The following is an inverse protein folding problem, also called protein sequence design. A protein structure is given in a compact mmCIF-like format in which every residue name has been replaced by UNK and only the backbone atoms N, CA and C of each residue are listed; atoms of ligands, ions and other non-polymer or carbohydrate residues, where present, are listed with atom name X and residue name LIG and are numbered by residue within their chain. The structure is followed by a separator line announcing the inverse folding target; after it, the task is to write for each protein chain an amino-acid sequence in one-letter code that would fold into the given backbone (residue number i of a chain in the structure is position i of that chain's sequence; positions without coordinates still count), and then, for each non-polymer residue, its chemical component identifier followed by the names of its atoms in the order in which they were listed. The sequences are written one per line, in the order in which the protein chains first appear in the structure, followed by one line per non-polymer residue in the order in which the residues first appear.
data_IF_069755681975
#
_entry.id   IF_069755681975
#
_cell.length_a   1.000
_cell.length_b   1.000
_cell.length_c   1.000
_cell.angle_alpha   90.00
_cell.angle_beta   90.00
_cell.angle_gamma   90.00
#
_symmetry.space_group_name_H-M   'P 1'
#
loop_
_entity.id
_entity.type
_entity.pdbx_description
1 polymer ?
#
# COMPACT_ATOMS: atom_id res chain seq x y z
N UNK A 1 60.22 3.20 -26.15
CA UNK A 1 59.72 2.05 -26.95
C UNK A 1 59.10 1.33 -25.93
N UNK A 2 58.24 1.59 -25.10
CA UNK A 2 56.39 2.02 -25.22
C UNK A 2 56.36 0.89 -25.13
N UNK A 3 54.92 0.36 -23.76
CA UNK A 3 54.00 -0.30 -23.69
C UNK A 3 53.99 -1.59 -22.96
N UNK A 4 53.55 -1.53 -21.46
CA UNK A 4 53.19 -2.74 -20.60
C UNK A 4 51.75 -2.66 -20.84
N UNK A 5 50.80 -2.87 -22.14
CA UNK A 5 49.31 -2.80 -21.70
C UNK A 5 48.80 -3.89 -20.47
N UNK A 6 48.55 -3.32 -19.75
CA UNK A 6 47.71 -3.91 -18.68
C UNK A 6 45.76 -4.18 -19.14
N UNK A 7 45.42 -5.24 -19.47
CA UNK A 7 44.88 -5.81 -19.62
C UNK A 7 43.93 -5.85 -18.62
N UNK A 8 42.69 -5.08 -18.32
CA UNK A 8 41.56 -5.02 -17.22
C UNK A 8 40.62 -6.24 -17.56
N UNK A 9 40.24 -7.25 -17.37
CA UNK A 9 39.53 -8.40 -17.36
C UNK A 9 38.08 -7.61 -16.77
N UNK A 10 37.55 -6.47 -17.26
CA UNK A 10 36.01 -6.57 -16.45
C UNK A 10 35.71 -8.35 -16.83
N UNK A 11 35.14 -8.91 -15.47
CA UNK A 11 34.52 -9.79 -15.21
C UNK A 11 32.80 -9.96 -15.34
N UNK A 12 32.32 -10.16 -17.14
CA UNK A 12 31.00 -9.49 -17.47
C UNK A 12 30.35 -10.49 -16.68
N UNK A 13 29.90 -10.41 -15.22
CA UNK A 13 28.91 -11.71 -14.69
C UNK A 13 27.75 -11.61 -15.99
N UNK A 14 27.71 -12.85 -16.57
CA UNK A 14 26.39 -13.52 -17.79
C UNK A 14 25.67 -13.85 -16.35
N UNK A 15 24.88 -12.55 -15.87
CA UNK A 15 23.92 -13.02 -15.14
C UNK A 15 22.53 -13.60 -15.87
N UNK A 16 22.72 -14.67 -15.44
CA UNK A 16 21.65 -16.03 -15.96
C UNK A 16 20.19 -15.32 -14.78
N UNK A 17 19.50 -14.85 -15.27
CA UNK A 17 18.54 -14.36 -14.66
C UNK A 17 17.67 -14.96 -13.54
N UNK A 18 17.67 -14.79 -12.23
CA UNK A 18 17.11 -15.71 -10.98
C UNK A 18 15.82 -14.70 -10.93
N UNK A 19 15.41 -13.86 -11.41
CA UNK A 19 13.99 -13.76 -12.05
C UNK A 19 13.40 -14.71 -12.95
N UNK A 20 13.43 -15.76 -12.36
CA UNK A 20 12.36 -17.20 -13.44
C UNK A 20 10.53 -17.18 -12.76
N UNK A 21 10.08 -16.14 -13.24
CA UNK A 21 8.85 -16.16 -13.15
C UNK A 21 8.13 -16.97 -14.07
N UNK A 22 8.44 -18.40 -14.75
CA UNK A 22 7.98 -18.86 -15.98
C UNK A 22 6.90 -19.15 -15.76
N UNK A 23 5.40 -19.14 -14.99
CA UNK A 23 4.65 -19.34 -15.26
C UNK A 23 3.28 -18.00 -14.65
N UNK A 24 4.05 -16.57 -14.52
CA UNK A 24 3.63 -15.56 -13.45
C UNK A 24 3.82 -15.78 -11.70
N UNK A 25 4.01 -16.65 -11.10
CA UNK A 25 4.16 -17.40 -9.80
C UNK A 25 6.00 -18.42 -9.91
N UNK A 26 6.42 -17.84 -8.88
CA UNK A 26 7.56 -18.42 -8.25
C UNK A 26 7.16 -18.35 -6.65
N UNK A 27 7.53 -20.24 -6.28
CA UNK A 27 7.32 -20.17 -4.58
C UNK A 27 8.53 -20.53 -4.26
N UNK A 28 9.11 -19.84 -3.18
CA UNK A 28 10.29 -19.45 -2.15
C UNK A 28 9.66 -19.89 -1.15
N UNK A 29 10.37 -21.47 -0.45
CA UNK A 29 10.28 -21.82 0.68
C UNK A 29 11.45 -21.53 1.91
N UNK A 30 11.24 -21.54 2.84
CA UNK A 30 12.44 -21.43 3.68
C UNK A 30 13.44 -22.21 3.90
N UNK A 31 14.83 -21.52 3.86
CA UNK A 31 15.47 -23.17 4.38
C UNK A 31 15.87 -23.80 5.63
N UNK A 32 16.44 -24.63 5.20
CA UNK A 32 16.45 -26.26 6.46
C UNK A 32 17.02 -25.61 7.61
N UNK A 33 17.80 -24.56 7.69
CA UNK A 33 18.80 -23.77 8.69
C UNK A 33 18.31 -22.67 8.72
N UNK A 34 16.65 -22.02 9.88
CA UNK A 34 15.83 -21.17 9.73
C UNK A 34 17.11 -20.23 10.81
N UNK A 35 18.31 -20.30 10.99
CA UNK A 35 19.11 -19.01 11.75
C UNK A 35 20.27 -18.68 10.09
N UNK A 36 19.90 -19.15 9.36
CA UNK A 36 20.25 -18.52 7.94
C UNK A 36 18.99 -17.78 7.16
N UNK A 37 19.82 -16.54 6.92
CA UNK A 37 19.03 -15.47 5.92
C UNK A 37 18.43 -16.34 4.64
N UNK A 38 17.52 -15.53 4.14
CA UNK A 38 17.04 -15.88 2.40
C UNK A 38 17.32 -14.80 1.64
N UNK A 39 17.78 -14.89 0.95
CA UNK A 39 18.18 -13.90 -0.28
C UNK A 39 17.22 -14.20 -1.90
N UNK A 40 16.46 -13.30 -1.92
CA UNK A 40 15.84 -13.45 -3.37
C UNK A 40 16.63 -11.93 -3.91
N UNK A 41 16.96 -12.24 -5.47
CA UNK A 41 17.12 -13.61 -6.01
C UNK A 41 18.55 -14.53 -5.43
N UNK A 42 18.43 -15.71 -5.67
CA UNK A 42 18.76 -16.65 -4.79
C UNK A 42 20.38 -16.51 -4.86
N UNK A 43 20.89 -15.64 -5.70
CA UNK A 43 22.58 -15.38 -6.05
C UNK A 43 22.60 -14.01 -5.19
N UNK A 44 21.89 -13.40 -5.30
CA UNK A 44 22.09 -12.24 -4.43
C UNK A 44 22.55 -12.49 -2.75
N UNK A 45 23.55 -11.62 -2.30
CA UNK A 45 24.16 -11.92 -1.18
C UNK A 45 23.90 -10.63 -0.20
N UNK A 46 23.17 -9.64 -0.17
CA UNK A 46 22.71 -8.45 0.38
C UNK A 46 23.79 -7.68 0.43
N UNK A 47 24.93 -7.61 -0.41
CA UNK A 47 26.36 -6.70 -0.24
C UNK A 47 26.44 -6.20 -1.56
N UNK A 48 26.57 -7.40 -2.49
CA UNK A 48 26.17 -6.90 -3.80
C UNK A 48 25.35 -5.80 -4.44
N UNK A 49 25.48 -4.96 -5.62
CA UNK A 49 24.59 -4.11 -5.96
C UNK A 49 22.85 -5.04 -6.40
N UNK A 50 22.15 -4.57 -6.03
CA UNK A 50 21.06 -4.41 -5.83
C UNK A 50 20.79 -5.42 -7.79
N UNK A 51 19.88 -6.68 -7.74
CA UNK A 51 20.50 -7.02 -9.24
C UNK A 51 18.85 -6.56 -10.13
N UNK A 52 19.50 -5.96 -11.29
CA UNK A 52 17.89 -5.30 -12.57
C UNK A 52 17.70 -7.02 -12.69
N UNK A 53 16.09 -6.50 -12.64
CA UNK A 53 14.62 -7.41 -13.38
C UNK A 53 14.99 -7.17 -14.89
N UNK A 54 15.59 -8.19 -15.40
CA UNK A 54 15.46 -8.15 -16.98
C UNK A 54 14.44 -8.56 -17.45
N UNK A 55 13.24 -7.84 -18.06
CA UNK A 55 12.21 -8.07 -18.35
C UNK A 55 11.19 -9.49 -17.69
N UNK A 56 10.32 -8.64 -16.90
CA UNK A 56 9.59 -9.97 -16.71
C UNK A 56 8.21 -9.16 -16.95
N UNK A 57 7.34 -10.23 -17.77
CA UNK A 57 6.17 -9.98 -18.30
C UNK A 57 5.35 -9.23 -17.28
N UNK A 58 4.11 -8.90 -17.10
CA UNK A 58 3.48 -8.28 -16.53
C UNK A 58 2.95 -9.41 -15.21
N UNK A 59 3.02 -9.03 -14.25
CA UNK A 59 2.84 -10.27 -13.27
C UNK A 59 3.24 -10.84 -12.60
N UNK A 60 4.57 -10.93 -12.77
CA UNK A 60 5.60 -12.16 -10.89
C UNK A 60 4.99 -11.75 -9.74
N UNK A 61 4.75 -13.49 -9.09
CA UNK A 61 4.22 -13.17 -8.07
C UNK A 61 4.78 -14.12 -7.34
N UNK A 62 5.81 -13.18 -6.91
CA UNK A 62 6.85 -14.29 -5.60
C UNK A 62 5.71 -14.95 -3.94
N UNK A 63 5.55 -15.89 -4.06
CA UNK A 63 4.87 -16.44 -2.76
C UNK A 63 5.64 -17.34 -2.41
N UNK A 64 5.64 -16.56 -0.88
CA UNK A 64 6.53 -17.27 0.35
C UNK A 64 5.97 -17.88 1.37
N UNK A 65 6.85 -19.33 1.18
CA UNK A 65 6.12 -19.83 2.74
C UNK A 65 6.57 -19.21 4.19
N UNK A 66 5.89 -19.21 4.68
CA UNK A 66 6.24 -18.98 6.46
C UNK A 66 6.08 -20.22 7.00
N UNK A 67 7.32 -20.70 7.93
CA UNK A 67 6.68 -21.58 8.76
C UNK A 67 6.10 -21.23 9.95
N UNK A 68 5.32 -22.49 10.66
CA UNK A 68 4.65 -22.33 12.09
C UNK A 68 5.56 -21.92 13.12
N UNK A 69 5.18 -21.55 13.89
CA UNK A 69 5.94 -20.77 15.61
C UNK A 69 6.77 -19.70 14.92
N UNK A 70 7.30 -18.85 13.49
CA UNK A 70 8.15 -18.11 13.01
C UNK A 70 7.58 -17.06 12.28
N UNK A 71 8.06 -16.09 12.18
CA UNK A 71 7.55 -14.98 11.48
C UNK A 71 8.74 -14.43 10.36
N UNK A 72 8.56 -14.05 9.56
CA UNK A 72 9.02 -13.75 7.93
C UNK A 72 9.39 -12.12 8.49
N UNK A 73 10.74 -11.33 9.19
CA UNK A 73 11.17 -10.24 9.16
C UNK A 73 12.12 -9.70 7.31
N UNK A 74 11.28 -9.35 6.72
CA UNK A 74 11.30 -9.21 5.02
C UNK A 74 11.96 -7.60 5.26
N UNK A 75 13.44 -7.35 4.48
CA UNK A 75 13.56 -5.58 3.42
C UNK A 75 13.66 -6.07 2.20
N UNK A 76 12.59 -5.71 1.93
CA UNK A 76 13.14 -4.89 0.11
C UNK A 76 13.93 -4.05 -0.17
N UNK A 77 14.63 -4.64 -1.33
CA UNK A 77 15.78 -3.28 -2.07
C UNK A 77 15.13 -2.66 -3.25
N UNK A 78 14.21 -2.01 -3.34
CA UNK A 78 13.90 -2.36 -4.96
C UNK A 78 13.72 -0.45 -5.59
N UNK A 79 13.69 -0.44 -6.26
CA UNK A 79 13.90 1.32 -7.65
C UNK A 79 13.08 0.51 -8.74
N UNK A 80 12.11 0.37 -8.74
CA UNK A 80 10.93 0.28 -10.47
C UNK A 80 10.45 1.80 -10.66
N UNK A 81 10.41 1.24 -12.11
CA UNK A 81 9.76 2.38 -12.95
C UNK A 81 8.37 2.44 -13.11
N UNK A 82 7.71 1.00 -12.40
CA UNK A 82 6.00 0.85 -12.72
C UNK A 82 5.96 1.35 -11.07
N UNK A 83 4.36 1.75 -11.01
CA UNK A 83 3.59 1.99 -10.01
C UNK A 83 2.14 0.40 -9.75
N UNK A 84 2.34 0.67 -8.60
CA UNK A 84 1.39 -0.67 -8.46
C UNK A 84 1.85 -1.82 -7.66
N UNK A 85 3.47 -1.63 -7.57
CA UNK A 85 3.84 -2.96 -6.84
C UNK A 85 3.37 -3.36 -5.68
N UNK A 86 3.27 -4.29 -4.82
CA UNK A 86 2.70 -4.12 -3.27
C UNK A 86 2.80 -5.89 -2.93
N UNK A 87 2.56 -5.91 -1.74
CA UNK A 87 2.70 -7.01 -1.09
C UNK A 87 0.93 -7.64 -0.65
N UNK A 88 1.08 -8.49 -0.42
CA UNK A 88 -0.37 -9.87 -0.32
C UNK A 88 0.56 -10.31 1.27
N UNK A 89 -0.69 -10.03 2.31
CA UNK A 89 -0.25 -10.14 3.72
C UNK A 89 -1.28 -11.31 3.90
N UNK A 90 -0.93 -12.70 4.98
CA UNK A 90 -1.94 -14.12 5.65
C UNK A 90 -2.67 -13.21 5.45
N UNK A 91 -3.24 -12.27 6.41
CA UNK A 91 -4.57 -12.03 6.55
C UNK A 91 -5.47 -10.96 5.14
N UNK A 92 -5.05 -11.25 3.92
CA UNK A 92 -5.89 -10.73 2.64
C UNK A 92 -5.62 -9.45 2.31
N UNK A 93 -5.17 -8.81 3.11
CA UNK A 93 -4.79 -7.77 3.09
C UNK A 93 -3.20 -7.16 1.88
N UNK A 94 -3.94 -6.05 1.31
CA UNK A 94 -2.39 -5.68 0.55
C UNK A 94 -1.79 -4.00 1.23
N UNK A 95 -0.26 -4.21 0.76
CA UNK A 95 0.17 -2.69 0.98
C UNK A 95 1.04 -2.72 -0.02
N UNK A 96 0.86 -1.09 -0.55
CA UNK A 96 1.59 -1.02 -1.83
C UNK A 96 3.46 -1.20 -1.59
N UNK A 97 4.16 -1.09 -2.09
CA UNK A 97 5.24 -0.79 -1.89
C UNK A 97 6.42 0.10 -2.47
N UNK A 98 7.24 0.93 -1.99
CA UNK A 98 7.33 2.04 -2.26
C UNK A 98 8.87 1.92 -2.42
N UNK A 99 9.44 2.22 -3.36
CA UNK A 99 10.64 2.66 -3.65
C UNK A 99 11.58 3.16 -2.74
N UNK A 100 12.91 2.46 -2.33
CA UNK A 100 13.87 3.10 -1.67
C UNK A 100 13.32 2.87 0.03
N UNK A 101 12.89 2.28 0.35
CA UNK A 101 11.91 1.68 1.80
C UNK A 101 12.62 0.57 2.07
N UNK A 102 13.83 0.76 2.79
CA UNK A 102 14.55 -0.51 3.54
C UNK A 102 13.72 -0.78 5.22
N UNK A 103 13.19 -0.04 5.29
CA UNK A 103 12.65 -0.58 6.98
C UNK A 103 11.92 -2.25 6.69
N UNK A 104 11.70 -2.61 7.40
CA UNK A 104 11.50 -4.33 7.15
C UNK A 104 9.86 -4.33 7.32
N UNK A 105 9.57 -5.37 6.58
CA UNK A 105 7.99 -5.88 6.74
C UNK A 105 8.00 -7.04 7.88
N UNK A 106 7.08 -7.58 8.18
CA UNK A 106 6.71 -8.69 9.36
C UNK A 106 5.78 -9.27 8.45
N UNK A 107 5.75 -10.43 8.05
CA UNK A 107 4.51 -11.98 7.55
C UNK A 107 5.01 -12.67 8.27
N UNK A 108 3.70 -13.39 8.93
CA UNK A 108 3.08 -14.94 9.44
C UNK A 108 2.97 -16.20 8.66
N UNK A 109 2.87 -17.26 9.52
CA UNK A 109 2.24 -18.04 9.05
C UNK A 109 0.87 -17.59 8.06
N UNK A 110 0.40 -18.21 7.15
CA UNK A 110 1.19 -19.50 6.13
C UNK A 110 1.79 -19.13 5.33
N UNK A 111 1.48 -17.78 4.71
CA UNK A 111 2.71 -17.35 3.20
C UNK A 111 2.45 -15.57 3.33
N UNK A 112 2.76 -15.01 2.40
CA UNK A 112 2.95 -14.11 1.63
C UNK A 112 3.13 -13.90 -0.11
N UNK A 113 2.76 -13.09 -0.33
CA UNK A 113 3.04 -12.55 -1.74
C UNK A 113 3.76 -11.23 -2.23
N UNK A 114 4.30 -11.32 -3.19
CA UNK A 114 5.17 -10.24 -3.40
C UNK A 114 4.81 -10.10 -5.07
N UNK A 115 4.17 -9.32 -5.34
CA UNK A 115 3.74 -8.63 -6.81
C UNK A 115 4.92 -7.23 -7.24
N UNK A 116 5.71 -7.85 -7.53
CA UNK A 116 6.80 -6.92 -8.58
C UNK A 116 6.45 -6.65 -10.19
N UNK A 117 6.63 -5.80 -10.58
CA UNK A 117 6.53 -5.50 -12.24
C UNK A 117 7.47 -4.71 -12.87
N UNK A 118 8.26 -4.49 -13.65
CA UNK A 118 9.37 -3.68 -14.48
C UNK A 118 8.42 -2.86 -15.58
N UNK A 119 8.68 -2.28 -15.85
CA UNK A 119 8.26 -1.19 -16.89
C UNK A 119 8.64 -1.65 -18.09
N UNK A 120 8.33 -1.99 -19.10
CA UNK A 120 8.44 -2.40 -20.49
C UNK A 120 9.56 -1.11 -20.95
N UNK A 121 10.91 -1.37 -20.60
CA UNK A 121 12.06 -0.65 -21.61
C UNK A 121 12.76 -0.99 -22.62
N UNK A 122 13.16 -0.33 -23.85
CA UNK A 122 14.09 -0.94 -24.81
C UNK A 122 15.33 -0.67 -24.67
N UNK A 123 16.05 -0.42 -23.52
CA UNK A 123 16.97 -0.20 -23.39
C UNK A 123 17.60 -0.62 -21.96
N UNK A 124 18.98 -1.04 -21.48
CA UNK A 124 19.53 -1.55 -20.28
C UNK A 124 19.45 -0.79 -18.94
N UNK A 125 18.00 -2.13 -18.02
CA UNK A 125 18.55 -2.16 -16.27
C UNK A 125 17.99 -0.98 -15.82
N UNK A 126 16.77 -0.39 -15.34
CA UNK A 126 16.46 0.61 -14.60
C UNK A 126 15.85 0.24 -12.91
N UNK A 127 14.94 -0.98 -13.74
CA UNK A 127 14.33 -1.79 -12.59
C UNK A 127 15.47 -2.46 -11.82
N UNK A 128 15.54 -2.34 -10.73
CA UNK A 128 16.38 -3.21 -9.48
C UNK A 128 15.50 -3.70 -8.60
N UNK A 129 15.32 -5.16 -8.18
CA UNK A 129 14.46 -5.30 -7.24
C UNK A 129 15.46 -6.11 -6.17
N UNK A 130 15.12 -6.67 -5.17
CA UNK A 130 15.71 -7.79 -4.47
C UNK A 130 14.97 -8.15 -2.80
N UNK A 131 15.06 -9.24 -2.18
CA UNK A 131 14.80 -9.02 -0.50
C UNK A 131 15.47 -9.84 0.02
N UNK A 132 15.71 -9.94 1.16
CA UNK A 132 16.48 -10.12 2.24
C UNK A 132 15.45 -10.87 3.74
N UNK A 133 15.19 -12.27 3.71
CA UNK A 133 14.24 -12.83 4.73
C UNK A 133 15.16 -12.69 5.63
N UNK A 134 15.00 -12.81 7.32
CA UNK A 134 15.60 -13.00 8.44
C UNK A 134 14.25 -13.84 9.15
N UNK A 135 14.35 -15.40 9.22
CA UNK A 135 13.25 -16.09 9.73
C UNK A 135 13.29 -16.24 11.62
N UNK A 136 12.72 -15.45 12.16
CA UNK A 136 12.61 -15.42 13.25
C UNK A 136 11.60 -15.96 14.33
N UNK A 137 12.28 -16.75 14.96
CA UNK A 137 11.10 -17.47 16.01
C UNK A 137 10.41 -16.88 17.09
N UNK A 138 8.97 -17.05 17.31
CA UNK A 138 8.28 -16.44 18.15
C UNK A 138 8.69 -16.69 19.59
N UNK A 139 9.03 -15.61 20.25
CA UNK A 139 9.26 -16.21 21.77
C UNK A 139 8.66 -16.43 22.64
N UNK A 140 8.94 -17.42 23.02
CA UNK A 140 8.34 -18.09 24.94
C UNK A 140 7.96 -17.04 25.38
N UNK A 141 6.68 -16.33 25.68
CA UNK A 141 6.77 -15.19 26.10
C UNK A 141 5.32 -15.28 27.21
N UNK A 142 5.45 -14.65 28.61
CA UNK A 142 4.12 -14.58 29.84
C UNK A 142 3.02 -14.03 28.92
N UNK A 143 1.86 -14.41 29.13
CA UNK A 143 0.74 -14.11 28.65
C UNK A 143 0.36 -13.02 29.59
N UNK A 144 -0.03 -12.22 29.24
CA UNK A 144 -1.12 -10.67 30.26
C UNK A 144 -2.04 -10.64 29.53
N UNK A 145 -2.71 -10.87 30.37
CA UNK A 145 -4.48 -10.98 29.82
C UNK A 145 -5.12 -9.61 30.75
N UNK A 146 -5.60 -8.95 29.67
CA UNK A 146 -6.37 -7.65 30.57
C UNK A 146 -7.96 -7.87 29.75
N UNK A 147 -8.81 -7.74 30.93
CA UNK A 147 -10.82 -7.68 30.97
C UNK A 147 -10.89 -6.69 30.52
N UNK A 148 -11.89 -6.45 28.78
CA UNK A 148 -11.98 -5.51 28.53
C UNK A 148 -13.76 -5.53 28.56
N UNK A 149 -14.38 -4.30 29.49
CA UNK A 149 -16.17 -4.90 30.10
C UNK A 149 -17.09 -3.87 29.57
N UNK A 150 -17.79 -4.16 28.93
CA UNK A 150 -18.64 -2.86 28.52
C UNK A 150 -18.98 -1.86 29.91
N UNK A 151 -19.09 -0.68 29.42
CA UNK A 151 -19.13 0.69 30.21
C UNK A 151 -18.42 1.24 31.08
N UNK A 152 -17.11 -0.03 31.09
CA UNK A 152 -15.40 0.27 31.62
C UNK A 152 -14.46 1.46 30.23
N UNK A 153 -14.16 2.09 31.03
CA UNK A 153 -12.83 3.36 30.47
C UNK A 153 -11.79 2.40 29.51
N UNK A 154 -11.58 2.43 28.24
CA UNK A 154 -10.63 2.32 27.92
C UNK A 154 -9.26 1.91 28.07
N UNK A 155 -8.86 1.01 27.86
CA UNK A 155 -7.33 0.36 28.59
C UNK A 155 -6.35 0.98 27.40
N UNK A 156 -5.86 1.57 28.18
CA UNK A 156 -3.95 1.64 27.33
C UNK A 156 -3.12 0.43 27.97
N UNK A 157 -2.09 0.34 26.90
CA UNK A 157 -0.86 -0.43 27.56
C UNK A 157 0.10 -0.12 27.03
N UNK A 158 1.43 -0.48 27.82
CA UNK A 158 2.65 0.46 27.00
C UNK A 158 3.39 -0.78 26.65
N UNK A 159 3.93 -1.12 25.53
CA UNK A 159 4.76 -2.26 25.07
C UNK A 159 5.93 -2.80 26.09
N UNK A 160 6.09 -3.94 25.87
CA UNK A 160 6.31 -5.09 27.29
C UNK A 160 6.99 -5.85 26.38
N UNK A 161 7.33 -7.08 27.46
CA UNK A 161 8.45 -8.37 27.11
C UNK A 161 6.86 -9.23 27.24
N UNK A 162 5.97 -8.98 27.40
CA UNK A 162 4.41 -10.37 27.30
C UNK A 162 3.68 -9.91 26.31
N UNK A 163 3.46 -11.64 26.27
CA UNK A 163 1.90 -11.28 25.41
C UNK A 163 0.90 -10.41 26.28
N UNK A 164 0.79 -9.65 25.95
CA UNK A 164 -0.58 -8.65 26.01
C UNK A 164 -1.92 -9.19 25.25
N UNK A 165 -2.95 -9.71 25.81
CA UNK A 165 -4.11 -10.08 24.99
C UNK A 165 -5.73 -9.60 25.71
N UNK A 166 -5.75 -8.96 25.00
CA UNK A 166 -7.41 -8.36 25.53
C UNK A 166 -8.41 -9.17 25.50
N UNK A 167 -9.29 -9.14 26.44
CA UNK A 167 -10.46 -10.59 26.55
C UNK A 167 -12.10 -9.52 26.49
N UNK A 168 -12.39 -9.43 25.75
CA UNK A 168 -14.18 -8.85 25.91
C UNK A 168 -15.06 -10.06 26.39
N UNK A 169 -16.09 -9.66 27.05
CA UNK A 169 -17.17 -10.37 27.38
C UNK A 169 -17.62 -10.96 26.01
N UNK A 170 -18.38 -12.22 26.27
CA UNK A 170 -18.75 -12.88 25.38
C UNK A 170 -20.23 -12.16 24.73
N UNK A 171 -20.45 -10.96 24.97
CA UNK A 171 -21.21 -10.31 24.67
C UNK A 171 -21.27 -9.07 24.46
N UNK A 172 -19.61 -8.64 24.28
CA UNK A 172 -19.79 -7.51 23.64
C UNK A 172 -18.80 -7.66 22.20
N UNK A 173 -18.26 -6.42 21.51
CA UNK A 173 -17.52 -5.82 19.92
C UNK A 173 -16.44 -5.29 20.27
N UNK A 174 -15.52 -6.08 20.40
CA UNK A 174 -13.90 -5.01 21.01
C UNK A 174 -13.85 -4.61 19.39
N UNK A 175 -13.13 -2.97 19.83
CA UNK A 175 -12.49 -2.49 18.41
C UNK A 175 -11.19 -2.13 18.65
N UNK A 176 -9.79 -2.36 18.08
CA UNK A 176 -8.31 -1.61 18.00
C UNK A 176 -8.08 -0.34 17.38
N UNK A 177 -7.88 0.24 17.43
CA UNK A 177 -7.22 1.51 17.16
C UNK A 177 -5.99 2.28 17.20
N UNK A 178 -5.38 1.95 15.90
CA UNK A 178 -3.94 2.28 15.81
C UNK A 178 -3.97 4.22 15.83
N UNK A 179 -2.59 4.86 16.35
CA UNK A 179 -2.02 6.02 16.10
C UNK A 179 -1.31 5.99 15.37
N UNK A 180 -0.82 7.07 14.23
CA UNK A 180 0.21 7.55 14.06
C UNK A 180 1.33 7.59 15.27
N UNK A 181 2.76 7.47 15.24
CA UNK A 181 3.39 8.02 16.05
C UNK A 181 3.88 9.77 16.31
N UNK A 182 4.08 10.27 16.93
CA UNK A 182 4.59 11.83 16.73
C UNK A 182 5.49 12.39 15.90
N UNK A 183 6.02 11.26 15.74
CA UNK A 183 7.06 11.50 14.33
C UNK A 183 6.49 10.79 13.25
N UNK A 184 6.25 11.41 11.95
CA UNK A 184 5.58 10.64 10.90
C UNK A 184 6.82 9.60 10.12
N UNK A 185 7.59 10.29 10.29
CA UNK A 185 9.14 9.40 9.67
C UNK A 185 9.62 7.96 10.35
N UNK A 186 8.87 7.84 11.45
CA UNK A 186 8.75 6.59 12.43
C UNK A 186 7.32 5.78 12.62
N UNK A 187 6.57 5.70 11.23
CA UNK A 187 5.41 5.02 11.27
C UNK A 187 5.50 3.91 10.72
N UNK A 188 6.54 3.32 9.97
CA UNK A 188 7.38 2.28 9.62
C UNK A 188 7.31 1.00 10.54
N UNK A 189 7.65 2.10 11.76
CA UNK A 189 7.50 0.84 13.02
C UNK A 189 6.42 0.55 13.30
N UNK A 190 5.28 0.38 12.95
CA UNK A 190 4.06 0.17 13.28
C UNK A 190 3.58 -1.04 11.77
N UNK A 191 4.18 -1.45 11.35
CA UNK A 191 3.77 -2.05 10.54
C UNK A 191 4.90 -3.57 11.04
N UNK A 192 6.34 -3.05 11.96
CA UNK A 192 6.85 -4.20 12.68
C UNK A 192 5.57 -5.09 13.84
N UNK A 193 4.18 -4.58 14.01
CA UNK A 193 3.41 -5.57 15.12
C UNK A 193 2.98 -6.32 14.93
N UNK A 194 2.71 -7.58 15.65
CA UNK A 194 1.78 -8.45 14.56
C UNK A 194 0.78 -8.58 15.64
N UNK A 195 -0.52 -8.19 15.43
CA UNK A 195 -1.70 -8.57 15.75
C UNK A 195 -2.55 -9.82 15.43
N UNK A 196 -3.41 -10.55 16.86
CA UNK A 196 -3.96 -11.81 16.45
C UNK A 196 -4.96 -12.02 17.53
N UNK A 197 -6.09 -12.72 16.50
CA UNK A 197 -7.35 -12.96 16.85
C UNK A 197 -7.19 -13.89 18.14
N UNK A 198 -6.45 -13.80 19.06
CA UNK A 198 -6.88 -14.31 20.42
C UNK A 198 -5.51 -14.97 20.79
N UNK A 199 -4.71 -15.89 21.81
CA UNK A 199 -3.95 -15.49 22.76
C UNK A 199 -2.52 -16.10 22.63
N UNK A 200 -2.48 -16.37 21.40
CA UNK A 200 -1.60 -17.33 20.71
C UNK A 200 -0.71 -16.59 19.11
N UNK A 201 0.31 -16.86 19.05
CA UNK A 201 0.91 -16.65 17.67
C UNK A 201 0.47 -17.28 16.42
N UNK A 202 -0.24 -18.77 17.08
CA UNK A 202 -1.01 -19.52 16.07
C UNK A 202 -2.51 -19.34 15.80
N UNK A 203 -2.98 -18.47 16.35
CA UNK A 203 -4.21 -17.63 16.38
C UNK A 203 -4.75 -17.13 14.85
N UNK A 204 -4.93 -16.35 14.47
CA UNK A 204 -5.86 -15.97 13.22
C UNK A 204 -4.97 -14.47 13.43
N UNK A 205 -4.05 -14.33 12.20
CA UNK A 205 -3.40 -13.40 11.96
C UNK A 205 -4.19 -12.05 11.47
N UNK A 206 -4.52 -11.10 12.62
CA UNK A 206 -5.54 -9.64 12.04
C UNK A 206 -4.46 -8.94 11.32
N UNK A 207 -3.45 -8.83 11.51
CA UNK A 207 -2.97 -7.74 10.66
C UNK A 207 -1.37 -6.82 11.30
N UNK A 208 -0.99 -5.94 11.10
CA UNK A 208 -0.17 -5.05 11.56
C UNK A 208 -1.23 -3.55 12.49
N UNK A 209 -0.65 -2.57 13.05
CA UNK A 209 -0.45 -1.77 13.60
C UNK A 209 -1.07 -0.57 12.70
N UNK A 210 0.02 -0.85 11.57
CA UNK A 210 0.24 0.13 10.01
C UNK A 210 -1.32 -0.06 9.65
N UNK A 211 -1.60 -1.63 9.69
CA UNK A 211 -2.84 -1.65 8.53
C UNK A 211 -4.13 -0.91 9.09
N UNK A 212 -3.94 -1.60 10.26
CA UNK A 212 -5.39 -0.98 11.18
C UNK A 212 -5.32 0.48 11.17
N UNK A 213 -4.32 1.31 11.40
CA UNK A 213 -4.05 2.61 11.76
C UNK A 213 -4.49 2.48 10.10
N UNK A 214 -4.33 2.49 8.51
CA UNK A 214 -4.62 2.95 7.40
C UNK A 214 -6.08 2.21 7.18
N UNK A 215 -6.78 1.30 8.05
CA UNK A 215 -8.01 0.95 8.03
C UNK A 215 -8.75 2.40 8.59
N UNK A 216 -8.52 2.67 9.28
CA UNK A 216 -9.27 4.17 10.05
C UNK A 216 -9.07 5.31 9.39
N UNK A 217 -8.23 5.35 7.98
CA UNK A 217 -8.36 6.40 7.79
C UNK A 217 -9.54 6.20 6.56
N UNK A 218 -10.27 7.60 6.64
CA UNK A 218 -11.42 7.55 5.55
C UNK A 218 -10.96 7.41 4.20
N UNK A 219 -9.71 7.85 4.10
CA UNK A 219 -9.11 7.76 2.31
C UNK A 219 -7.53 7.11 2.37
N UNK A 220 -7.41 6.18 1.43
CA UNK A 220 -5.99 5.49 0.95
C UNK A 220 -5.36 5.91 0.52
N UNK A 221 -6.06 7.20 -0.75
CA UNK A 221 -5.54 7.90 -1.74
C UNK A 221 -5.48 9.50 -1.48
N UNK A 222 -4.93 10.28 -1.57
CA UNK A 222 -4.76 11.73 -1.35
C UNK A 222 -4.25 12.13 -2.51
N UNK A 223 -4.71 12.95 -3.50
CA UNK A 223 -4.29 13.50 -4.79
C UNK A 223 -4.72 14.98 -4.77
N UNK A 224 -3.18 15.75 -4.88
CA UNK A 224 -3.78 17.30 -4.95
C UNK A 224 -2.92 17.35 -7.16
N UNK A 225 -4.20 18.21 -7.34
CA UNK A 225 -4.37 18.53 -8.62
C UNK A 225 -4.27 19.42 -9.33
N UNK A 226 -3.71 20.56 -9.90
CA UNK A 226 -3.46 21.28 -10.87
C UNK A 226 -4.23 21.40 -11.79
N UNK A 227 -5.33 22.34 -12.15
CA UNK A 227 -6.32 22.48 -13.44
C UNK A 227 -5.78 23.63 -13.94
N UNK A 228 -5.98 23.32 -15.13
CA UNK A 228 -5.64 24.31 -16.40
C UNK A 228 -7.01 25.58 -16.53
N UNK A 229 -6.49 26.75 -16.28
CA UNK A 229 -7.02 28.04 -16.24
C UNK A 229 -8.48 28.25 -17.22
N UNK A 230 -8.03 27.20 -18.35
CA UNK A 230 -9.19 27.05 -20.04
C UNK A 230 -8.93 25.40 -19.80
N UNK A 231 -9.82 25.31 -20.10
CA UNK A 231 -10.05 23.63 -21.38
C UNK A 231 -11.02 22.91 -20.76
N UNK A 232 -11.07 21.68 -20.89
CA UNK A 232 -11.42 20.70 -20.24
C UNK A 232 -10.23 19.77 -19.52
N UNK A 233 -10.42 19.24 -18.22
CA UNK A 233 -9.26 18.14 -17.59
C UNK A 233 -10.00 17.35 -17.15
N UNK A 234 -9.35 16.04 -17.06
CA UNK A 234 -9.49 14.95 -16.80
C UNK A 234 -8.63 14.84 -15.29
N UNK A 235 -9.84 14.23 -14.40
CA UNK A 235 -9.43 14.01 -12.98
C UNK A 235 -9.84 12.26 -12.95
N UNK A 236 -8.78 11.28 -12.81
CA UNK A 236 -9.03 10.25 -12.18
C UNK A 236 -8.89 9.37 -10.91
N UNK A 237 -10.06 9.37 -10.47
CA UNK A 237 -10.35 8.57 -9.30
C UNK A 237 -10.42 7.37 -9.13
N UNK A 238 -9.50 6.50 -8.61
CA UNK A 238 -9.19 4.97 -8.60
C UNK A 238 -9.61 4.62 -6.79
N UNK A 239 -10.55 4.05 -6.50
CA UNK A 239 -11.05 3.35 -5.89
C UNK A 239 -10.18 1.73 -5.46
N UNK A 240 -9.51 1.44 -6.55
CA UNK A 240 -8.88 0.23 -6.58
C UNK A 240 -8.17 -0.63 -4.80
N UNK A 241 -7.83 0.38 -4.81
CA UNK A 241 -7.07 0.20 -3.09
C UNK A 241 -7.48 1.39 -2.17
N UNK A 242 -9.03 1.02 -2.23
CA UNK A 242 -9.67 1.96 -1.22
C UNK A 242 -9.90 3.20 -1.29
N UNK A 243 -10.40 4.06 -0.35
CA UNK A 243 -11.27 5.36 -1.14
C UNK A 243 -10.07 6.43 -1.24
N UNK A 244 -10.30 7.63 -2.21
CA UNK A 244 -9.66 8.67 -2.84
C UNK A 244 -9.96 10.02 -2.91
N UNK A 245 -9.74 10.56 -2.25
CA UNK A 245 -9.39 11.86 -2.15
C UNK A 245 -8.80 12.81 -3.04
N UNK A 246 -9.23 13.70 -3.77
CA UNK A 246 -8.80 14.34 -4.88
C UNK A 246 -8.56 15.74 -4.68
N UNK A 247 -7.93 16.94 -4.56
CA UNK A 247 -8.03 18.17 -4.03
C UNK A 247 -7.69 19.21 -5.31
N UNK A 248 -8.54 20.62 -5.24
CA UNK A 248 -7.79 21.39 -5.84
C UNK A 248 -7.79 22.94 -5.40
N UNK A 249 -6.82 23.28 -5.48
CA UNK A 249 -6.86 24.58 -4.76
C UNK A 249 -7.05 25.81 -6.06
N UNK A 250 -7.68 26.57 -6.06
CA UNK A 250 -8.10 27.86 -6.55
C UNK A 250 -9.17 28.74 -6.51
N UNK A 251 -8.86 29.78 -6.04
CA UNK A 251 -9.70 30.91 -5.89
C UNK A 251 -10.67 31.62 -6.74
N UNK A 252 -11.57 30.68 -7.34
CA UNK A 252 -12.91 30.89 -8.11
C UNK A 252 -13.45 29.46 -8.43
N UNK A 253 -14.56 29.30 -9.08
CA UNK A 253 -15.70 28.22 -9.54
C UNK A 253 -15.01 27.14 -10.23
N UNK A 254 -14.94 25.92 -9.79
CA UNK A 254 -14.98 25.18 -11.06
C UNK A 254 -15.76 24.13 -10.90
N UNK A 255 -16.27 23.67 -12.70
CA UNK A 255 -17.43 23.00 -13.33
C UNK A 255 -16.85 21.65 -13.25
N UNK A 256 -17.73 20.58 -12.32
CA UNK A 256 -17.87 19.46 -12.73
C UNK A 256 -18.80 19.38 -14.19
N UNK A 257 -18.44 19.06 -15.38
CA UNK A 257 -19.13 18.71 -16.52
C UNK A 257 -19.64 17.60 -16.90
N UNK A 258 -19.12 16.77 -16.82
CA UNK A 258 -19.16 15.14 -16.28
C UNK A 258 -18.45 13.93 -15.94
N UNK A 259 -19.07 12.88 -16.32
CA UNK A 259 -18.18 11.76 -16.10
C UNK A 259 -17.96 10.67 -17.18
N UNK A 260 -16.70 10.55 -17.68
CA UNK A 260 -16.79 9.83 -18.80
C UNK A 260 -17.14 8.34 -17.98
N UNK A 261 -16.40 7.51 -17.22
CA UNK A 261 -16.53 6.40 -16.53
C UNK A 261 -17.15 6.92 -14.70
N UNK A 262 -18.03 6.58 -14.89
CA UNK A 262 -18.80 6.32 -13.14
C UNK A 262 -19.53 5.03 -12.92
N UNK A 263 -18.88 3.84 -12.39
CA UNK A 263 -19.16 2.96 -12.03
C UNK A 263 -20.34 2.81 -10.87
N UNK A 264 -21.16 1.43 -10.48
CA UNK A 264 -22.23 1.78 -9.23
C UNK A 264 -21.63 1.07 -8.34
N UNK A 265 -19.99 1.35 -8.09
CA UNK A 265 -19.57 0.20 -7.01
C UNK A 265 -18.98 1.56 -5.89
N UNK A 266 -19.58 2.97 -6.08
CA UNK A 266 -18.80 3.82 -5.30
C UNK A 266 -19.58 4.96 -5.28
N UNK A 267 -19.29 5.93 -4.40
CA UNK A 267 -20.01 7.46 -4.04
C UNK A 267 -18.99 8.53 -4.39
N UNK A 268 -19.45 9.62 -5.09
CA UNK A 268 -18.43 10.68 -5.11
C UNK A 268 -18.93 11.70 -4.22
N UNK A 269 -18.51 12.09 -2.96
CA UNK A 269 -19.17 13.45 -2.47
C UNK A 269 -17.95 14.31 -2.89
N UNK A 270 -18.56 15.82 -2.75
CA UNK A 270 -18.54 17.02 -3.01
C UNK A 270 -18.38 18.16 -2.40
N UNK A 271 -17.38 18.73 -1.76
CA UNK A 271 -16.84 19.59 -0.80
C UNK A 271 -16.42 20.88 -1.31
N UNK A 272 -17.08 21.73 -0.51
CA UNK A 272 -16.10 23.43 -0.58
C UNK A 272 -15.08 23.79 1.00
N UNK A 273 -14.62 24.23 0.73
CA UNK A 273 -13.17 24.46 1.85
C UNK A 273 -12.94 23.27 2.63
N UNK A 274 -13.64 22.57 3.19
CA UNK A 274 -13.37 21.55 4.17
C UNK A 274 -14.21 20.23 4.22
N UNK A 275 -13.50 19.20 4.15
CA UNK A 275 -14.43 18.33 4.54
C UNK A 275 -15.77 18.17 5.72
N UNK A 276 -16.97 18.46 5.35
CA UNK A 276 -17.67 18.33 6.46
C UNK A 276 -18.97 18.17 6.60
N UNK A 277 -19.95 17.84 7.11
CA UNK A 277 -21.80 17.45 6.58
C UNK A 277 -21.67 19.01 6.23
N UNK A 278 -21.69 20.08 6.49
CA UNK A 278 -21.79 21.55 6.02
C UNK A 278 -21.64 21.65 5.09
N UNK A 279 -20.39 21.37 4.27
CA UNK A 279 -19.60 21.72 3.40
C UNK A 279 -19.59 21.06 2.00
N UNK A 280 -20.42 19.82 2.42
CA UNK A 280 -20.89 18.75 1.30
C UNK A 280 -21.85 19.54 0.39
N UNK A 281 -21.90 20.02 -0.74
CA UNK A 281 -22.69 20.50 -1.73
C UNK A 281 -23.21 19.38 -2.53
N UNK A 282 -22.50 18.48 -2.56
CA UNK A 282 -23.44 17.42 -3.90
C UNK A 282 -23.23 15.48 -3.13
N UNK A 283 -24.01 14.61 -3.47
CA UNK A 283 -23.14 13.13 -3.28
C UNK A 283 -24.00 12.56 -4.72
N UNK A 284 -23.00 11.88 -5.34
CA UNK A 284 -23.56 11.38 -6.86
C UNK A 284 -23.28 10.06 -6.61
N UNK A 285 -24.51 9.21 -7.20
CA UNK A 285 -23.81 7.86 -7.32
C UNK A 285 -24.25 7.29 -8.91
N UNK A 286 -24.36 6.31 -9.28
CA UNK A 286 -24.36 5.40 -9.94
C UNK A 286 -26.12 5.82 -10.61
N UNK A 287 -26.89 6.33 -9.86
CA UNK A 287 -28.46 6.56 -10.19
C UNK A 287 -28.79 7.93 -10.38
N UNK A 288 -27.52 8.81 -9.99
CA UNK A 288 -28.15 10.08 -10.04
C UNK A 288 -27.26 11.52 -10.46
N UNK A 289 -26.15 10.77 -10.90
CA UNK A 289 -25.03 11.66 -10.64
C UNK A 289 -25.20 12.67 -12.38
N UNK A 290 -25.77 12.15 -13.28
CA UNK A 290 -26.27 12.39 -14.98
C UNK A 290 -27.13 14.03 -14.35
N UNK A 291 -28.37 13.93 -13.47
CA UNK A 291 -29.26 14.98 -13.14
C UNK A 291 -28.59 16.05 -11.89
N UNK A 292 -27.65 15.79 -12.21
CA UNK A 292 -26.75 16.98 -11.00
C UNK A 292 -25.34 17.66 -11.71
N UNK A 293 -25.30 17.33 -12.79
CA UNK A 293 -24.59 17.87 -13.65
C UNK A 293 -24.74 18.88 -15.09
N UNK A 294 -24.29 19.86 -15.08
CA UNK A 294 -22.95 19.84 -14.40
C UNK A 294 -22.99 20.84 -13.65
N UNK A 295 -22.36 20.79 -12.43
CA UNK A 295 -22.18 20.98 -11.17
C UNK A 295 -20.82 22.10 -10.93
N UNK A 296 -21.37 23.18 -10.49
CA UNK A 296 -20.24 24.19 -10.01
C UNK A 296 -19.70 24.31 -8.76
N UNK A 297 -18.66 24.11 -8.60
CA UNK A 297 -17.91 24.55 -7.03
C UNK A 297 -17.27 25.94 -6.64
N UNK A 298 -17.29 26.12 -5.69
CA UNK A 298 -16.90 27.56 -5.42
C UNK A 298 -16.12 27.95 -4.19
N UNK A 299 -16.56 26.62 -3.75
CA UNK A 299 -15.09 27.04 -2.63
C UNK A 299 -13.76 27.00 -3.26
N UNK A 300 -12.71 27.78 -2.36
CA UNK A 300 -11.48 28.43 -2.44
C UNK A 300 -10.91 26.97 -3.04
N UNK A 301 -11.08 25.70 -1.92
CA UNK A 301 -10.23 24.48 -2.04
C UNK A 301 -11.36 23.66 -2.48
N UNK A 302 -11.30 22.67 -3.01
CA UNK A 302 -12.05 21.41 -3.65
C UNK A 302 -12.07 20.37 -3.28
N UNK A 303 -13.05 19.72 -2.92
CA UNK A 303 -12.30 18.13 -2.51
C UNK A 303 -13.42 17.51 -2.98
N UNK A 304 -13.06 16.39 -3.63
CA UNK A 304 -13.86 14.99 -4.51
C UNK A 304 -13.71 13.82 -3.73
N UNK A 305 -14.29 13.42 -3.08
CA UNK A 305 -14.08 12.30 -1.97
C UNK A 305 -14.62 11.03 -2.99
N UNK A 306 -13.96 10.33 -3.18
CA UNK A 306 -15.03 8.69 -3.87
C UNK A 306 -14.69 7.96 -2.63
N UNK A 307 -15.88 7.39 -2.18
CA UNK A 307 -15.38 6.09 -1.00
C UNK A 307 -16.61 5.14 -1.83
N UNK A 308 -15.70 3.80 -1.98
CA UNK A 308 -15.88 2.56 -3.07
C UNK A 308 -15.32 2.20 -3.77
N UNK A 309 -15.56 1.11 -4.63
CA UNK A 309 -14.46 0.81 -5.56
C UNK A 309 -14.92 1.13 -6.85
N UNK A 310 -13.46 0.99 -7.47
CA UNK A 310 -13.55 1.19 -9.46
C UNK A 310 -12.74 2.39 -9.93
N UNK A 311 -12.69 2.69 -10.65
CA UNK A 311 -12.25 3.56 -11.69
C UNK A 311 -13.34 4.50 -12.19
N UNK A 312 -12.83 6.36 -11.57
CA UNK A 312 -14.23 7.10 -12.12
C UNK A 312 -13.33 8.09 -12.93
N UNK A 313 -13.49 8.69 -13.79
CA UNK A 313 -12.82 9.64 -15.08
C UNK A 313 -13.96 10.95 -14.98
N UNK A 314 -13.32 12.08 -13.90
CA UNK A 314 -14.29 12.86 -14.04
C UNK A 314 -13.66 14.14 -14.79
N UNK A 315 -14.13 15.30 -15.34
CA UNK A 315 -13.83 16.18 -16.47
C UNK A 315 -14.62 17.57 -15.62
N UNK A 316 -13.57 18.16 -15.38
CA UNK A 316 -13.07 19.19 -14.58
C UNK A 316 -12.89 20.90 -15.55
N UNK A 317 -13.68 21.61 -15.71
CA UNK A 317 -13.43 22.64 -16.31
C UNK A 317 -13.56 23.77 -15.82
N UNK A 318 -12.59 24.92 -15.59
CA UNK A 318 -12.41 26.44 -15.28
C UNK A 318 -13.39 27.11 -16.03
N UNK A 319 -13.67 26.72 -17.79
CA UNK A 319 -14.46 27.31 -18.50
C UNK A 319 -15.86 27.38 -18.40
N UNK A 320 -16.56 28.59 -17.61
CA UNK A 320 -18.33 28.48 -17.62
C UNK A 320 -18.71 28.20 -19.23
N UNK A 321 -18.03 29.05 -19.93
CA UNK A 321 -18.66 28.95 -21.21
C UNK A 321 -18.81 27.59 -21.95
N UNK A 322 -18.02 26.43 -21.12
CA UNK A 322 -18.39 25.07 -21.97
C UNK A 322 -18.61 24.22 -21.27
N UNK A 323 -19.48 24.53 -19.82
CA UNK A 323 -20.39 24.22 -18.86
C UNK A 323 -21.61 23.55 -19.50
N UNK A 324 -22.00 24.26 -20.34
CA UNK A 324 -23.38 24.03 -21.18
C UNK A 324 -23.53 23.10 -22.36
N UNK A 325 -22.51 22.72 -22.74
CA UNK A 325 -22.00 21.44 -23.78
C UNK A 325 -22.02 20.66 -23.66
N UNK A 326 -23.36 19.81 -23.48
CA UNK A 326 -23.60 18.31 -23.19
C UNK A 326 -23.73 18.03 -24.70
#
# INVERSE_FOLDING_TARGET
MNRFLFLLLASCVLGTSGYRCTNGTQVINPPTDLSTPTFFPFYWNGVDPVPYIEHEGPGCFLNVNVPSGYYANVTMFMRLDSSGNYVYYPNRKIVTLQNDDHHPFIFTNPYFKVSVSAANHTGPGTSEFAFKIIWTKFPDVKKNVIGIYKGQPPVAVIPNGELTTFRGDPSSMMSLIGFSLEDPSMNHLLRQTALFGGDSFNSDYIGTLDQNFQDSRVYNTYEGINIPSSGNHNVYMNGVFGNHLTVTDYNGPEIIKEFITFPSTGTISIYENSISNTTCIATLTSSNYQQQLPLEVKGNMKFYSLIGNGFYEMVLTRDVSRAGRL
#
